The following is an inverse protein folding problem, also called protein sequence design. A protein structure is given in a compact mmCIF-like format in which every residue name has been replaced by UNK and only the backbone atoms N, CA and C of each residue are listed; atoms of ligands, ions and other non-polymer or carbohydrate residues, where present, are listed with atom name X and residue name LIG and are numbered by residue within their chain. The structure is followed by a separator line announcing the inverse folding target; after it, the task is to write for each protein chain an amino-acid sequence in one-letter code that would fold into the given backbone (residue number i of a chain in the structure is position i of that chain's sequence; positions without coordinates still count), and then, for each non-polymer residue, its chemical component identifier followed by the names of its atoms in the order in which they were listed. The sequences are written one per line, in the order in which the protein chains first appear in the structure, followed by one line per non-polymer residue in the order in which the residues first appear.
data_IF_197214779716
#
_entry.id   IF_197214779716
#
_cell.length_a   1.000
_cell.length_b   1.000
_cell.length_c   1.000
_cell.angle_alpha   90.00
_cell.angle_beta   90.00
_cell.angle_gamma   90.00
#
_symmetry.space_group_name_H-M   'P 1'
#
loop_
_entity.id
_entity.type
_entity.pdbx_description
1 polymer ?
#
# COMPACT_ATOMS: atom_id res chain seq x y z
N UNK A 1 9.34 10.06 -15.67
CA UNK A 1 10.31 9.99 -14.43
C UNK A 1 9.68 8.62 -13.67
N UNK A 2 10.58 7.94 -13.47
CA UNK A 2 10.24 6.30 -12.62
C UNK A 2 9.32 6.86 -11.42
N UNK A 3 8.14 6.23 -11.07
CA UNK A 3 7.34 6.69 -9.84
C UNK A 3 8.44 6.12 -8.87
N UNK A 4 8.55 6.87 -7.68
CA UNK A 4 8.95 6.15 -6.70
C UNK A 4 7.82 5.62 -5.58
N UNK A 5 7.15 4.48 -6.00
CA UNK A 5 6.01 3.52 -5.67
C UNK A 5 6.38 3.49 -3.50
N UNK A 6 7.57 3.56 -3.28
CA UNK A 6 7.97 3.21 -2.03
C UNK A 6 7.68 4.38 -1.21
N UNK A 7 7.99 5.45 -1.57
CA UNK A 7 8.05 6.78 -1.28
C UNK A 7 6.29 7.37 -0.79
N UNK A 8 5.73 7.14 -2.19
CA UNK A 8 4.50 7.05 -2.52
C UNK A 8 3.54 6.54 -1.20
N UNK A 9 4.17 5.16 -0.89
CA UNK A 9 3.68 4.37 -0.12
C UNK A 9 3.76 4.82 1.50
N UNK A 10 5.40 5.32 1.34
CA UNK A 10 4.99 5.76 2.89
C UNK A 10 4.73 7.25 2.99
N UNK A 11 3.82 8.03 2.06
CA UNK A 11 3.37 9.16 2.65
C UNK A 11 1.71 8.66 2.84
N UNK A 12 1.20 7.65 1.89
CA UNK A 12 -0.42 7.33 1.56
C UNK A 12 -0.52 7.07 2.95
N UNK A 13 0.46 5.74 3.66
CA UNK A 13 0.03 5.06 3.95
C UNK A 13 0.38 5.98 6.09
N UNK A 14 2.04 6.65 6.38
CA UNK A 14 1.53 7.55 7.37
C UNK A 14 0.26 8.49 7.37
N UNK A 15 0.08 9.06 6.18
CA UNK A 15 -1.33 9.76 6.27
C UNK A 15 -2.61 9.13 6.97
N UNK A 16 -2.65 7.84 6.42
CA UNK A 16 -3.97 7.29 6.46
C UNK A 16 -3.80 6.96 7.91
N UNK A 17 -2.63 6.80 8.67
CA UNK A 17 -2.41 6.04 10.15
C UNK A 17 -2.29 7.18 10.82
N UNK A 18 -2.48 8.42 10.37
CA UNK A 18 -1.76 9.98 11.22
C UNK A 18 -1.04 9.80 11.76
N UNK A 19 0.03 9.05 11.54
CA UNK A 19 1.41 8.58 12.36
C UNK A 19 2.62 8.10 11.49
N UNK A 20 4.05 8.23 11.58
CA UNK A 20 4.77 7.58 10.88
C UNK A 20 4.83 6.46 10.87
N UNK A 21 4.41 5.98 9.14
CA UNK A 21 4.43 4.16 8.74
C UNK A 21 5.87 4.20 7.90
N UNK A 22 6.30 2.97 7.97
CA UNK A 22 7.75 3.30 7.32
C UNK A 22 7.79 1.83 6.26
N UNK A 23 7.28 1.97 4.69
CA UNK A 23 7.51 0.54 4.30
C UNK A 23 8.91 -0.01 3.62
N UNK A 24 9.22 -1.20 3.82
CA UNK A 24 10.57 -1.60 3.54
C UNK A 24 10.31 -2.31 2.13
N UNK A 25 9.32 -2.34 1.80
CA UNK A 25 9.09 -3.24 0.23
C UNK A 25 7.58 -3.06 -0.08
N UNK A 26 7.23 -3.35 -1.05
CA UNK A 26 6.08 -4.03 -1.80
C UNK A 26 5.96 -5.16 -3.28
N UNK A 27 5.07 -5.90 -3.07
CA UNK A 27 4.88 -6.73 -4.03
C UNK A 27 4.12 -6.58 -4.57
N UNK A 28 3.61 -6.91 -6.02
CA UNK A 28 2.50 -6.95 -6.57
C UNK A 28 2.08 -8.30 -6.88
N UNK A 29 0.58 -9.01 -6.98
CA UNK A 29 0.21 -10.46 -7.52
C UNK A 29 -0.34 -9.75 -8.55
N UNK A 30 -0.04 -10.20 -9.84
CA UNK A 30 -0.91 -9.73 -10.91
C UNK A 30 -1.83 -11.05 -11.11
N UNK A 31 -2.19 -11.75 -10.57
CA UNK A 31 -2.87 -13.29 -10.82
C UNK A 31 -4.15 -12.65 -9.99
N UNK A 32 -3.77 -12.54 -8.69
CA UNK A 32 -4.87 -11.99 -7.95
C UNK A 32 -5.43 -10.25 -8.15
N UNK A 33 -4.81 -9.58 -8.10
CA UNK A 33 -5.06 -8.07 -8.92
C UNK A 33 -4.86 -7.20 -6.95
N UNK A 34 -3.58 -7.84 -6.03
CA UNK A 34 -3.37 -7.41 -5.20
C UNK A 34 -1.81 -6.64 -4.57
N UNK A 35 -1.73 -5.54 -4.12
CA UNK A 35 -0.46 -5.39 -3.88
C UNK A 35 -0.44 -5.37 -2.09
N UNK A 36 0.81 -5.78 -1.82
CA UNK A 36 1.33 -6.24 -0.42
C UNK A 36 2.26 -5.53 0.16
N UNK A 37 2.18 -4.65 0.86
CA UNK A 37 3.34 -3.67 1.49
C UNK A 37 3.95 -4.11 3.15
N UNK A 38 4.54 -4.15 3.08
CA UNK A 38 5.76 -5.16 4.39
C UNK A 38 6.17 -3.29 4.92
N UNK A 39 5.50 -3.23 6.13
CA UNK A 39 6.17 -2.28 6.80
C UNK A 39 7.32 -2.82 8.19
N UNK A 40 7.73 -2.11 8.29
CA UNK A 40 8.42 -2.19 9.41
C UNK A 40 8.91 -1.25 10.44
N UNK A 41 7.70 0.23 10.38
CA UNK A 41 7.56 1.08 11.66
C UNK A 41 6.18 1.02 11.69
N UNK A 42 5.58 1.08 12.37
CA UNK A 42 5.33 1.07 13.47
C UNK A 42 5.70 -0.49 14.47
N UNK A 43 5.03 -1.54 13.63
CA UNK A 43 5.86 -3.00 13.76
C UNK A 43 6.09 -3.63 12.76
N UNK A 44 6.30 -4.61 12.89
CA UNK A 44 6.78 -5.45 11.20
C UNK A 44 5.40 -6.02 11.14
N UNK A 45 5.00 -5.68 9.96
CA UNK A 45 3.91 -6.21 9.19
C UNK A 45 3.34 -6.37 7.81
N UNK A 46 2.91 -7.15 6.95
CA UNK A 46 2.39 -8.01 5.92
C UNK A 46 1.12 -6.95 5.69
N UNK A 47 0.85 -6.09 4.95
CA UNK A 47 -0.60 -5.28 4.57
C UNK A 47 -0.84 -5.62 2.89
N UNK A 48 -1.92 -6.12 2.72
CA UNK A 48 -2.59 -6.12 1.27
C UNK A 48 -3.94 -5.77 1.30
N UNK A 49 -3.68 -5.19 -0.15
CA UNK A 49 -4.84 -4.54 -0.69
C UNK A 49 -5.10 -4.76 -1.81
N UNK A 50 -6.19 -4.91 -2.31
CA UNK A 50 -7.29 -5.10 -3.63
C UNK A 50 -6.99 -4.07 -4.70
N UNK A 51 -6.34 -4.26 -5.42
CA UNK A 51 -5.83 -2.95 -6.69
C UNK A 51 -5.93 -4.17 -7.93
N UNK A 52 -7.38 -4.63 -8.33
CA UNK A 52 -7.96 -5.59 -9.58
C UNK A 52 -7.96 -5.13 -10.46
N UNK A 53 -8.13 -3.74 -10.73
CA UNK A 53 -8.14 -2.35 -11.82
C UNK A 53 -6.83 -2.99 -12.74
N UNK A 54 -5.40 -3.26 -11.70
CA UNK A 54 -4.28 -3.49 -12.65
C UNK A 54 -3.86 -5.01 -12.49
N UNK A 55 -5.14 -5.67 -12.81
CA UNK A 55 -4.76 -6.68 -12.78
C UNK A 55 -4.24 -7.63 -14.66
N UNK A 56 -3.01 -8.36 -14.32
CA UNK A 56 -2.77 -8.59 -15.96
C UNK A 56 -1.65 -7.47 -16.52
N UNK A 57 -0.88 -6.06 -15.74
CA UNK A 57 -0.48 -5.69 -16.02
C UNK A 57 0.46 -6.23 -15.50
N UNK A 58 1.54 -5.27 -16.44
CA UNK A 58 3.29 -6.09 -15.75
C UNK A 58 4.33 -4.47 -16.20
N UNK A 59 5.21 -3.95 -16.20
CA UNK A 59 6.46 -2.96 -16.15
C UNK A 59 5.87 -1.64 -15.55
N UNK A 60 6.10 -1.18 -16.59
CA UNK A 60 5.82 0.26 -16.47
C UNK A 60 4.59 0.71 -16.64
N UNK A 61 3.41 -0.04 -16.88
CA UNK A 61 2.26 -0.37 -17.06
C UNK A 61 1.34 -0.39 -16.04
N UNK A 62 2.25 -1.07 -15.36
CA UNK A 62 1.61 -1.51 -13.73
C UNK A 62 1.61 -1.00 -12.69
N UNK A 63 3.13 -0.30 -12.90
CA UNK A 63 3.68 0.69 -11.58
C UNK A 63 2.84 1.93 -11.67
N UNK A 64 2.38 2.39 -12.72
CA UNK A 64 1.67 3.70 -13.03
C UNK A 64 0.02 3.65 -12.71
N UNK A 65 -0.55 2.60 -13.25
CA UNK A 65 -2.03 1.79 -12.59
C UNK A 65 -1.87 2.03 -11.03
N UNK A 66 -0.86 1.27 -10.14
CA UNK A 66 -1.16 1.47 -8.90
C UNK A 66 -0.68 2.41 -8.32
N UNK A 67 0.24 3.36 -8.52
CA UNK A 67 0.45 4.95 -8.34
C UNK A 67 -0.96 5.55 -8.91
N UNK A 68 -1.88 5.17 -9.87
CA UNK A 68 -3.16 6.08 -10.05
C UNK A 68 -4.22 5.58 -9.02
N UNK A 69 -4.17 4.50 -8.97
CA UNK A 69 -4.97 3.67 -7.77
C UNK A 69 -4.52 4.08 -6.39
N UNK A 70 -3.32 4.44 -6.15
CA UNK A 70 -3.18 4.47 -4.81
C UNK A 70 -3.83 6.14 -4.58
N UNK A 71 -3.86 6.68 -5.54
CA UNK A 71 -4.06 8.41 -5.58
C UNK A 71 -5.58 8.50 -5.65
N UNK A 72 -6.26 7.48 -5.95
CA UNK A 72 -7.10 7.47 -6.00
C UNK A 72 -8.25 6.64 -4.72
N UNK A 73 -8.75 7.49 -3.36
CA UNK A 73 -9.29 6.92 -2.22
C UNK A 73 -10.93 6.16 -2.79
N UNK A 74 -10.72 4.96 -2.60
CA UNK A 74 -11.35 3.49 -3.16
C UNK A 74 -11.81 2.63 -1.85
N UNK A 75 -12.54 1.70 -2.14
CA UNK A 75 -13.09 0.83 -1.04
C UNK A 75 -11.71 -0.10 -0.49
N UNK A 76 -10.12 -0.19 -1.20
CA UNK A 76 -9.43 -0.47 -0.58
C UNK A 76 -8.70 0.54 0.53
N UNK A 77 -9.49 1.47 0.88
CA UNK A 77 -8.60 2.94 1.68
C UNK A 77 -8.75 2.52 2.95
N UNK A 78 -10.44 1.99 2.80
CA UNK A 78 -10.85 2.15 4.66
C UNK A 78 -10.50 0.80 5.27
N UNK A 79 -10.12 -0.16 4.37
CA UNK A 79 -9.90 -1.94 4.76
C UNK A 79 -8.11 -1.38 4.96
N UNK A 80 -7.24 -0.66 4.35
CA UNK A 80 -6.23 -0.21 4.96
C UNK A 80 -6.00 0.39 5.62
N UNK A 81 -6.97 1.94 5.98
CA UNK A 81 -7.03 2.36 7.19
C UNK A 81 -6.76 1.53 9.16
N UNK A 82 -7.86 0.48 8.60
CA UNK A 82 -8.53 -0.14 9.43
C UNK A 82 -7.59 -1.25 9.81
N UNK A 83 -6.17 -1.57 8.88
CA UNK A 83 -5.14 -2.57 9.40
C UNK A 83 -4.14 -1.81 9.83
N UNK A 84 -4.13 -1.08 9.41
CA UNK A 84 -3.22 0.31 9.94
C UNK A 84 -3.37 0.69 11.48
N UNK A 85 -4.80 1.40 11.65
CA UNK A 85 -5.13 1.39 13.64
C UNK A 85 -4.56 -0.18 14.20
N UNK A 86 -5.43 -0.98 13.38
CA UNK A 86 -4.81 -2.46 14.21
C UNK A 86 -3.11 -2.64 14.95
N UNK A 87 -2.62 -2.06 13.66
CA UNK A 87 -1.20 -2.33 13.97
C UNK A 87 -1.02 -1.64 15.01
N UNK A 88 -1.20 0.07 14.85
CA UNK A 88 -0.80 0.93 15.89
C UNK A 88 -1.49 0.66 17.40
N UNK A 89 -2.56 0.37 17.63
CA UNK A 89 -3.29 -0.33 18.84
C UNK A 89 -2.95 -1.56 19.50
N UNK A 90 -1.75 -2.31 18.67
CA UNK A 90 -1.45 -4.12 18.94
C UNK A 90 -0.32 -3.23 19.46
N UNK A 91 0.57 -1.95 19.72
CA UNK A 91 1.44 -1.74 19.93
C UNK A 91 1.64 -0.83 21.07
N UNK A 92 0.65 -0.72 21.88
CA UNK A 92 -0.03 -0.13 23.24
C UNK A 92 0.53 -1.15 24.54
#
# INVERSE_FOLDING_TARGET
MPVDLLFELEYLLSDLAGAPVKPRGYSYNSDRGELCIEVSEPAEARICIPLRQCRGLQGPRLERCIAKALAQEGPWTRSLEQQLRGLLEGKR
#
